data_IF_941641309217
#
_entry.id   IF_941641309217
#
_cell.length_a   1.000
_cell.length_b   1.000
_cell.length_c   1.000
_cell.angle_alpha   90.00
_cell.angle_beta   90.00
_cell.angle_gamma   90.00
#
_symmetry.space_group_name_H-M   'P 1'
#
loop_
_entity.id
_entity.type
_entity.pdbx_description
1 polymer ?
#
# COMPACT_ATOMS: atom_id res chain seq x y z
N UNK A 1 25.20 -19.12 -24.06
CA UNK A 1 24.21 -19.23 -22.96
C UNK A 1 22.84 -19.83 -23.32
N UNK A 2 22.15 -20.89 -22.74
CA UNK A 2 21.48 -21.80 -23.14
C UNK A 2 20.20 -20.93 -23.37
N UNK A 3 19.57 -20.83 -24.64
CA UNK A 3 17.99 -20.12 -24.32
C UNK A 3 17.13 -20.23 -22.96
N UNK A 4 16.93 -21.20 -22.82
CA UNK A 4 16.57 -21.25 -21.76
C UNK A 4 16.57 -20.54 -20.58
N UNK A 5 17.95 -20.58 -20.18
CA UNK A 5 18.70 -19.57 -19.21
C UNK A 5 18.53 -18.32 -19.47
N UNK A 6 18.45 -17.85 -20.80
CA UNK A 6 18.66 -16.35 -20.79
C UNK A 6 16.68 -15.87 -21.17
N UNK A 7 15.70 -16.91 -21.16
CA UNK A 7 14.09 -17.09 -21.16
C UNK A 7 13.96 -16.32 -19.39
N UNK A 8 14.87 -17.27 -18.38
CA UNK A 8 14.56 -17.42 -17.09
C UNK A 8 15.04 -16.02 -16.45
N UNK A 9 16.06 -15.65 -17.08
CA UNK A 9 16.76 -14.20 -16.68
C UNK A 9 15.64 -13.13 -16.47
N UNK A 10 15.25 -12.96 -17.83
CA UNK A 10 14.01 -11.81 -18.16
C UNK A 10 12.79 -12.26 -17.37
N UNK A 11 11.99 -13.39 -17.52
CA UNK A 11 11.28 -13.99 -16.37
C UNK A 11 11.38 -12.95 -15.18
N UNK A 12 12.80 -13.33 -14.55
CA UNK A 12 12.65 -12.49 -13.17
C UNK A 12 13.09 -11.13 -13.40
N UNK A 13 13.69 -10.99 -13.72
CA UNK A 13 13.83 -9.35 -14.15
C UNK A 13 12.23 -8.39 -14.13
N UNK A 14 11.26 -9.44 -14.91
CA UNK A 14 9.80 -8.81 -15.22
C UNK A 14 8.93 -8.69 -14.27
N UNK A 15 9.22 -9.93 -13.23
CA UNK A 15 8.49 -10.08 -12.17
C UNK A 15 9.18 -8.81 -10.68
N UNK A 16 10.26 -9.19 -10.82
CA UNK A 16 10.77 -7.73 -9.83
C UNK A 16 10.38 -6.54 -10.44
N UNK A 17 10.21 -5.98 -11.99
CA UNK A 17 9.31 -5.13 -11.88
C UNK A 17 8.15 -4.77 -11.99
N UNK A 18 7.68 -5.79 -11.93
CA UNK A 18 5.75 -5.72 -11.79
C UNK A 18 5.75 -5.37 -9.80
N UNK A 19 6.53 -6.49 -9.37
CA UNK A 19 6.44 -5.85 -7.75
C UNK A 19 6.59 -4.57 -7.46
N UNK A 20 7.54 -4.08 -7.87
CA UNK A 20 8.45 -2.47 -7.75
C UNK A 20 6.90 -1.66 -8.53
N UNK A 21 6.88 -1.95 -9.49
CA UNK A 21 5.87 -0.92 -9.66
C UNK A 21 4.14 -1.29 -9.03
N UNK A 22 4.11 -2.41 -8.49
CA UNK A 22 3.09 -1.97 -7.65
C UNK A 22 2.86 -1.45 -6.40
N UNK A 23 4.12 -2.27 -5.68
CA UNK A 23 4.44 -0.87 -4.53
C UNK A 23 4.55 0.43 -5.01
N UNK A 24 4.95 1.72 -6.32
CA UNK A 24 4.87 2.42 -6.18
C UNK A 24 3.35 3.18 -6.18
N UNK A 25 2.71 2.12 -6.90
CA UNK A 25 1.27 2.61 -7.31
C UNK A 25 0.12 2.68 -5.66
N UNK A 26 0.76 1.73 -5.03
CA UNK A 26 -0.07 1.30 -3.60
C UNK A 26 0.44 2.93 -2.82
N UNK A 27 1.56 2.96 -2.88
CA UNK A 27 2.61 4.50 -2.09
C UNK A 27 2.06 5.63 -2.45
N UNK A 28 1.68 5.64 -4.23
CA UNK A 28 1.09 7.05 -4.55
C UNK A 28 -0.59 6.98 -3.97
N UNK A 29 -1.00 5.80 -3.85
CA UNK A 29 -2.18 5.67 -3.27
C UNK A 29 -2.48 6.15 -1.81
N UNK A 30 -1.58 5.46 -1.28
CA UNK A 30 -1.59 6.28 0.24
C UNK A 30 -1.16 7.51 0.55
N UNK A 31 -0.14 7.87 -0.29
CA UNK A 31 -0.10 9.87 -0.29
C UNK A 31 -1.56 10.08 -0.63
N UNK A 32 -1.88 9.78 -1.54
CA UNK A 32 -3.32 10.36 -2.05
C UNK A 32 -4.29 10.46 -1.11
N UNK A 33 -4.32 9.14 -0.06
CA UNK A 33 -5.09 9.20 0.78
C UNK A 33 -5.08 10.22 2.16
N UNK A 34 -4.07 10.38 2.33
CA UNK A 34 -3.24 10.91 3.59
C UNK A 34 -3.63 12.99 2.66
N UNK A 35 -3.40 13.22 1.53
CA UNK A 35 -3.87 14.71 0.94
C UNK A 35 -5.68 14.60 0.73
N UNK A 36 -6.01 14.23 0.73
CA UNK A 36 -7.30 14.46 0.29
C UNK A 36 -8.76 13.85 1.33
N UNK A 37 -8.21 13.93 2.49
CA UNK A 37 -8.99 12.64 3.26
C UNK A 37 -10.25 12.97 3.33
N UNK A 38 -11.12 12.27 2.55
CA UNK A 38 -12.61 12.60 2.43
C UNK A 38 -13.45 11.43 3.36
N UNK A 39 -14.39 11.24 3.22
CA UNK A 39 -15.22 10.46 4.18
C UNK A 39 -15.15 8.56 4.30
N UNK A 40 -14.06 8.24 3.24
CA UNK A 40 -13.31 6.71 3.00
C UNK A 40 -12.67 6.83 4.31
N UNK A 41 -11.71 7.54 4.93
CA UNK A 41 -11.26 7.46 6.22
C UNK A 41 -11.39 8.19 7.32
N UNK A 42 -12.61 8.68 7.41
CA UNK A 42 -13.19 9.99 8.50
C UNK A 42 -13.19 8.43 9.77
N UNK A 43 -13.70 7.55 9.83
CA UNK A 43 -13.38 6.36 10.48
C UNK A 43 -12.15 6.14 11.42
N UNK A 44 -10.83 6.80 10.28
CA UNK A 44 -9.58 7.10 11.28
C UNK A 44 -9.59 7.86 11.99
N UNK A 45 -10.29 9.10 11.76
CA UNK A 45 -10.67 10.04 12.40
C UNK A 45 -11.24 10.40 13.90
N UNK A 46 -12.16 9.54 13.81
CA UNK A 46 -13.72 9.23 14.94
C UNK A 46 -12.42 8.99 15.96
N UNK A 47 -11.86 8.18 15.75
CA UNK A 47 -10.80 6.99 17.15
C UNK A 47 -11.78 6.07 17.12
N UNK A 48 -12.89 5.83 17.39
CA UNK A 48 -13.77 4.67 17.37
C UNK A 48 -12.87 3.06 17.43
N UNK A 49 -11.73 2.81 16.85
CA UNK A 49 -11.09 1.60 16.19
C UNK A 49 -9.96 1.88 17.30
N UNK A 50 -9.24 0.80 17.47
CA UNK A 50 -7.91 0.91 17.89
C UNK A 50 -6.88 1.15 17.20
N UNK A 51 -5.77 1.59 16.76
CA UNK A 51 -4.81 1.77 15.66
C UNK A 51 -4.34 0.95 14.96
N UNK A 52 -4.44 -0.37 15.70
CA UNK A 52 -4.45 -1.68 14.27
C UNK A 52 -5.43 -2.27 13.84
N UNK A 53 -6.66 -1.62 14.13
CA UNK A 53 -7.73 -2.55 13.44
C UNK A 53 -7.94 -1.21 12.28
N UNK A 54 -8.10 0.35 12.27
CA UNK A 54 -8.01 0.95 11.43
C UNK A 54 -6.64 0.48 10.37
N UNK A 55 -5.84 0.27 10.88
CA UNK A 55 -4.32 -0.29 9.83
C UNK A 55 -5.36 -1.98 8.79
N UNK A 56 -5.27 -2.33 9.64
CA UNK A 56 -6.19 -4.05 9.29
C UNK A 56 -7.39 -3.74 8.27
N UNK A 57 -8.34 -2.86 8.84
CA UNK A 57 -8.97 -2.12 7.93
C UNK A 57 -8.94 -2.02 6.30
N UNK A 58 -8.08 -0.90 6.62
CA UNK A 58 -7.66 -0.21 5.62
C UNK A 58 -6.80 -0.59 4.33
N UNK A 59 -6.08 -2.00 4.99
CA UNK A 59 -5.55 -2.79 4.03
C UNK A 59 -6.03 -3.82 3.54
N UNK A 60 -7.41 -3.93 4.16
CA UNK A 60 -8.18 -5.31 4.11
C UNK A 60 -9.13 -4.52 2.49
N UNK A 61 -9.58 -3.00 2.84
CA UNK A 61 -10.30 -2.50 1.89
C UNK A 61 -9.63 -2.36 0.35
N UNK A 62 -8.15 -2.01 0.51
CA UNK A 62 -7.57 -1.11 -0.12
C UNK A 62 -6.34 -2.03 -1.09
N UNK A 63 -6.11 -2.77 -0.12
CA UNK A 63 -4.75 -3.64 -0.39
C UNK A 63 -3.74 -2.91 -0.98
N UNK A 64 -3.66 -1.92 0.19
CA UNK A 64 -2.07 -0.99 -0.48
C UNK A 64 -1.04 -1.78 0.66
N UNK A 65 -1.21 -2.54 0.99
CA UNK A 65 0.18 -2.94 1.92
C UNK A 65 0.35 -2.51 3.42
N UNK A 66 0.30 -3.66 4.44
CA UNK A 66 0.40 -2.90 6.18
C UNK A 66 0.95 -1.90 5.74
N UNK A 67 2.68 -1.42 5.43
CA UNK A 67 3.00 -0.17 5.43
C UNK A 67 2.66 1.01 5.27
N UNK A 68 2.32 0.92 4.07
CA UNK A 68 1.44 1.96 3.29
C UNK A 68 0.37 2.52 4.20
N UNK A 69 -0.59 1.09 4.89
CA UNK A 69 -1.84 1.38 5.12
C UNK A 69 -1.65 2.00 7.33
N UNK A 70 -0.06 1.53 7.48
CA UNK A 70 0.77 2.02 8.80
C UNK A 70 0.77 3.79 8.68
N UNK A 71 0.86 4.13 7.23
CA UNK A 71 1.72 5.63 7.32
C UNK A 71 0.53 6.06 7.44
N UNK A 72 -0.55 6.26 6.89
CA UNK A 72 -1.75 6.28 6.10
C UNK A 72 -2.11 6.90 7.96
N UNK A 73 -2.68 5.80 8.50
CA UNK A 73 -3.31 5.65 9.87
C UNK A 73 -2.57 6.57 10.68
N UNK A 74 -1.03 6.78 10.52
CA UNK A 74 -0.30 7.24 11.39
C UNK A 74 -0.32 8.82 11.16
N UNK A 75 -0.22 9.00 9.86
CA UNK A 75 -0.48 10.63 9.49
C UNK A 75 -1.73 11.13 9.55
N UNK A 76 -2.77 10.63 10.05
CA UNK A 76 -4.12 11.11 9.95
C UNK A 76 -4.60 11.08 11.54
N UNK A 77 -3.78 10.47 11.89
CA UNK A 77 -4.29 10.47 13.73
C UNK A 77 -3.62 11.57 14.89
N UNK A 78 -1.82 11.77 14.06
CA UNK A 78 -1.18 12.56 14.94
C UNK A 78 -1.59 13.79 14.70
N UNK A 79 -2.34 14.27 13.88
CA UNK A 79 -3.32 15.76 13.49
C UNK A 79 -4.47 15.79 14.96
#
# INVERSE_FOLDING_TARGET
>A
MDLQVMLNIVLIFGIIYFVVRRYIIASKFADYMIKNGGEEIEFIKENNLSFSECVKLLNKKHKIGIVNAFSVVNCLREK
#
